data_IF_469003610907
#
_entry.id   IF_469003610907
#
_cell.length_a   1.000
_cell.length_b   1.000
_cell.length_c   1.000
_cell.angle_alpha   90.00
_cell.angle_beta   90.00
_cell.angle_gamma   90.00
#
_symmetry.space_group_name_H-M   'P 1'
#
loop_
_entity.id
_entity.type
_entity.pdbx_description
1 polymer ?
#
# COMPACT_ATOMS: atom_id res chain seq x y z
N UNK A 1 7.60 5.50 -20.32
CA UNK A 1 6.29 5.12 -19.07
C UNK A 1 6.68 4.31 -18.61
N UNK A 2 5.80 4.44 -17.20
CA UNK A 2 6.31 3.07 -16.25
C UNK A 2 5.72 1.73 -16.92
N UNK A 3 6.05 0.83 -16.61
CA UNK A 3 5.41 -0.25 -16.87
C UNK A 3 4.50 -1.10 -15.67
N UNK A 4 5.45 -1.23 -14.76
CA UNK A 4 5.23 -1.79 -13.56
C UNK A 4 5.02 -0.53 -12.07
N UNK A 5 3.84 -0.46 -11.47
CA UNK A 5 3.26 0.15 -10.58
C UNK A 5 3.30 -0.18 -9.25
N UNK A 6 3.86 0.26 -8.23
CA UNK A 6 3.33 -0.27 -6.76
C UNK A 6 2.51 1.21 -6.27
N UNK A 7 1.42 0.38 -5.55
CA UNK A 7 0.55 1.68 -5.28
C UNK A 7 0.47 0.90 -3.46
N UNK A 8 0.70 1.64 -2.69
CA UNK A 8 0.90 0.84 -1.28
C UNK A 8 -0.45 2.09 -0.92
N UNK A 9 -1.79 0.90 0.17
CA UNK A 9 -2.80 1.41 0.26
C UNK A 9 -2.71 1.05 1.70
N UNK A 10 -2.84 2.40 2.60
CA UNK A 10 -3.48 1.73 3.86
C UNK A 10 -5.13 1.90 3.86
N UNK A 11 -5.78 0.60 4.44
CA UNK A 11 -7.16 0.65 4.09
C UNK A 11 -7.14 0.93 5.86
N UNK A 12 -6.81 1.90 6.63
CA UNK A 12 -7.12 2.40 7.47
C UNK A 12 -7.62 3.73 7.82
N UNK A 13 -6.86 4.54 6.09
CA UNK A 13 -6.88 5.75 5.70
C UNK A 13 -7.74 5.94 4.45
N UNK A 14 -8.82 6.13 4.25
CA UNK A 14 -9.97 6.43 3.03
C UNK A 14 -9.71 7.54 1.92
N UNK A 15 -9.52 9.08 2.45
CA UNK A 15 -9.55 10.03 1.81
C UNK A 15 -8.26 10.19 0.90
N UNK A 16 -7.42 9.66 1.27
CA UNK A 16 -6.35 10.02 0.40
C UNK A 16 -5.59 8.85 -0.40
N UNK A 17 -6.28 7.82 0.25
CA UNK A 17 -6.02 6.44 -0.70
C UNK A 17 -7.04 7.06 -2.38
N UNK A 18 -8.56 7.24 -2.14
CA UNK A 18 -9.20 7.75 -2.86
C UNK A 18 -8.65 8.71 -4.08
N UNK A 19 -7.66 10.02 -3.36
CA UNK A 19 -6.76 10.82 -4.48
C UNK A 19 -5.90 9.87 -5.13
N UNK A 20 -4.99 9.50 -4.52
CA UNK A 20 -4.13 8.65 -5.09
C UNK A 20 -4.75 7.58 -6.02
N UNK A 21 -5.53 6.75 -5.87
CA UNK A 21 -6.02 6.02 -6.73
C UNK A 21 -6.89 6.96 -8.31
N UNK A 22 -7.14 8.14 -8.15
CA UNK A 22 -7.63 8.96 -8.83
C UNK A 22 -6.55 9.08 -10.15
N UNK A 23 -5.28 9.74 -9.72
CA UNK A 23 -4.33 10.35 -10.00
C UNK A 23 -3.67 8.80 -10.77
N UNK A 24 -3.78 7.52 -10.44
CA UNK A 24 -3.32 6.52 -10.68
C UNK A 24 -4.04 5.68 -12.15
N UNK A 25 -5.42 6.32 -11.91
CA UNK A 25 -6.47 6.38 -13.31
C UNK A 25 -6.40 6.93 -14.69
N UNK A 26 -5.65 7.58 -14.19
CA UNK A 26 -4.99 8.84 -15.24
C UNK A 26 -3.79 8.09 -15.89
N UNK A 27 -2.75 7.55 -15.14
CA UNK A 27 -1.57 6.80 -15.53
C UNK A 27 -2.27 5.95 -16.22
N UNK A 28 -2.82 4.93 -15.97
CA UNK A 28 -3.58 3.47 -16.38
C UNK A 28 -4.05 3.72 -18.11
N UNK A 29 -4.78 5.16 -18.28
CA UNK A 29 -5.25 5.05 -19.55
C UNK A 29 -4.18 5.61 -20.60
N UNK A 30 -3.20 6.15 -20.36
CA UNK A 30 -2.13 6.34 -21.58
C UNK A 30 -1.44 5.33 -21.02
N UNK A 31 -0.79 4.52 -20.63
CA UNK A 31 0.82 3.37 -20.49
C UNK A 31 0.11 2.10 -20.50
N UNK A 32 -1.60 1.88 -20.27
CA UNK A 32 -1.86 0.54 -19.68
C UNK A 32 -0.62 -0.24 -18.62
N UNK A 33 0.01 0.28 -17.94
CA UNK A 33 0.97 -0.44 -16.95
C UNK A 33 0.41 -1.63 -16.14
N UNK A 34 0.97 -2.65 -15.56
CA UNK A 34 0.68 -3.11 -14.68
C UNK A 34 0.48 -3.02 -13.37
N UNK A 35 -0.61 -2.46 -12.77
CA UNK A 35 -0.38 -2.03 -11.30
C UNK A 35 -0.69 -2.62 -10.13
N UNK A 36 0.22 -3.02 -8.91
CA UNK A 36 0.17 -3.36 -7.99
C UNK A 36 -0.34 -2.84 -6.66
N UNK A 37 -1.87 -3.16 -6.53
CA UNK A 37 -2.35 -2.63 -4.80
C UNK A 37 -1.60 -3.54 -3.60
N UNK A 38 -1.03 -2.99 -3.01
CA UNK A 38 -0.63 -3.58 -1.86
C UNK A 38 -0.98 -2.82 -0.50
N UNK A 39 -1.18 -3.97 0.29
CA UNK A 39 -1.47 -3.33 1.88
C UNK A 39 -0.75 -3.96 2.46
N UNK A 40 -0.53 -3.49 3.87
CA UNK A 40 0.49 -4.05 4.62
C UNK A 40 0.02 -3.94 5.92
N UNK A 41 -0.16 -5.56 6.71
CA UNK A 41 -0.93 -5.56 7.94
C UNK A 41 0.68 -5.94 8.73
N UNK A 42 0.37 -5.58 9.90
CA UNK A 42 1.41 -5.45 11.42
C UNK A 42 1.63 -6.80 11.47
N UNK A 43 2.75 -7.78 11.81
CA UNK A 43 2.96 -8.64 12.30
C UNK A 43 2.87 -8.57 13.45
N UNK A 44 1.69 -9.34 14.11
CA UNK A 44 0.78 -9.23 15.83
C UNK A 44 2.08 -9.85 16.56
N UNK A 45 2.85 -10.66 16.43
CA UNK A 45 3.91 -10.74 17.48
C UNK A 45 4.57 -10.11 17.86
N UNK A 46 5.26 -8.98 16.27
CA UNK A 46 6.51 -8.02 16.71
C UNK A 46 5.21 -6.53 16.94
N UNK A 47 4.31 -6.57 16.69
CA UNK A 47 3.56 -5.39 17.38
C UNK A 47 2.94 -5.47 18.50
N UNK A 48 2.30 -6.79 19.28
CA UNK A 48 1.89 -6.79 20.19
C UNK A 48 2.79 -7.20 21.25
N UNK A 49 4.16 -7.90 21.12
CA UNK A 49 5.43 -8.11 21.77
C UNK A 49 4.78 -8.69 22.84
N UNK A 50 5.13 -8.20 24.18
CA UNK A 50 4.31 -9.14 25.44
C UNK A 50 3.12 -9.25 25.73
N UNK A 51 2.51 -8.55 24.78
CA UNK A 51 0.96 -8.84 25.10
C UNK A 51 0.15 -9.26 23.92
N UNK A 52 1.12 -10.16 22.97
CA UNK A 52 0.57 -11.44 22.04
C UNK A 52 -0.12 -12.28 22.95
N UNK A 53 0.58 -12.81 23.72
CA UNK A 53 0.24 -14.12 24.94
C UNK A 53 -1.38 -14.19 25.00
N UNK A 54 -1.84 -12.14 25.53
CA UNK A 54 -2.91 -11.78 25.53
C UNK A 54 -4.32 -11.66 24.71
N UNK A 55 -3.61 -11.58 23.54
CA UNK A 55 -4.73 -11.50 22.63
C UNK A 55 -5.02 -12.34 21.96
N UNK A 56 -6.71 -12.34 22.02
CA UNK A 56 -7.89 -13.41 21.42
C UNK A 56 -7.23 -14.01 20.07
N UNK A 57 -7.23 -15.48 20.57
CA UNK A 57 -6.57 -15.84 19.08
C UNK A 57 -6.73 -15.85 17.38
N UNK A 58 -8.27 -15.27 17.45
CA UNK A 58 -9.13 -15.09 16.18
C UNK A 58 -7.79 -13.72 15.49
N UNK A 59 -7.34 -12.83 16.52
CA UNK A 59 -6.18 -12.08 16.17
C UNK A 59 -4.71 -12.34 15.91
N UNK A 60 -4.83 -13.31 16.39
CA UNK A 60 -3.34 -14.10 16.15
C UNK A 60 -2.98 -15.23 15.11
N UNK A 61 -4.28 -15.47 14.17
CA UNK A 61 -3.72 -15.59 12.95
C UNK A 61 -3.87 -15.22 11.97
N UNK A 62 -2.47 -15.25 11.21
CA UNK A 62 -1.90 -13.93 10.13
C UNK A 62 -3.00 -14.17 8.56
N UNK A 63 -3.31 -15.32 8.74
CA UNK A 63 -3.78 -16.23 7.78
C UNK A 63 -5.37 -14.93 7.62
N UNK A 64 -5.99 -15.29 8.87
CA UNK A 64 -7.55 -14.61 8.68
C UNK A 64 -7.12 -12.85 8.70
N UNK A 65 -6.12 -12.77 9.19
CA UNK A 65 -5.90 -11.02 8.99
C UNK A 65 -5.97 -10.52 7.82
N UNK A 66 -4.59 -12.01 6.66
CA UNK A 66 -4.39 -11.31 5.68
C UNK A 66 -5.19 -11.51 4.95
N UNK A 67 -6.31 -12.68 4.74
CA UNK A 67 -7.65 -12.68 4.01
C UNK A 67 -8.71 -11.38 4.09
N UNK A 68 -9.01 -10.74 5.51
CA UNK A 68 -9.56 -9.57 5.90
C UNK A 68 -9.36 -8.51 5.45
N UNK A 69 -8.00 -8.12 5.10
CA UNK A 69 -7.42 -7.22 4.40
C UNK A 69 -7.02 -6.78 2.93
N UNK A 70 -6.95 -8.35 2.19
CA UNK A 70 -7.32 -8.31 0.78
C UNK A 70 -8.17 -8.41 0.40
N UNK A 71 -9.28 -8.53 1.23
CA UNK A 71 -11.04 -8.06 0.43
C UNK A 71 -10.88 -6.39 1.22
N UNK A 72 -10.79 -5.69 2.56
CA UNK A 72 -10.62 -4.63 2.60
C UNK A 72 -9.72 -4.08 1.22
N UNK A 73 -8.72 -4.17 1.15
CA UNK A 73 -7.59 -3.74 -0.31
C UNK A 73 -8.89 -3.79 -1.53
N UNK A 74 -9.57 -4.94 -2.21
CA UNK A 74 -10.52 -4.85 -3.10
C UNK A 74 -11.42 -3.70 -2.77
N UNK A 75 -12.08 -3.63 -1.84
CA UNK A 75 -13.20 -3.03 -1.87
C UNK A 75 -13.49 -1.54 -1.51
N UNK A 76 -12.01 -1.28 -1.29
CA UNK A 76 -11.42 0.10 -1.44
C UNK A 76 -10.91 0.28 -3.15
N UNK A 77 -10.74 -0.33 -3.80
CA UNK A 77 -10.23 -0.22 -5.16
C UNK A 77 -11.54 -0.40 -5.90
N UNK A 78 -12.48 -1.09 -5.45
CA UNK A 78 -13.48 -1.58 -6.61
C UNK A 78 -13.94 -0.58 -7.25
N UNK A 79 -14.25 0.53 -6.81
CA UNK A 79 -14.45 1.82 -7.95
C UNK A 79 -13.84 2.68 -8.80
N UNK A 80 -12.50 2.13 -8.79
CA UNK A 80 -10.79 2.35 -9.77
C UNK A 80 -11.44 2.16 -11.08
N UNK A 81 -11.51 3.11 -11.95
CA UNK A 81 -11.80 3.03 -13.23
C UNK A 81 -10.43 2.42 -14.24
N UNK A 82 -9.84 1.57 -13.36
CA UNK A 82 -8.83 0.87 -14.31
C UNK A 82 -9.27 -0.41 -14.51
N UNK A 83 -8.87 -0.99 -15.56
CA UNK A 83 -9.30 -2.23 -16.62
C UNK A 83 -8.50 -3.83 -15.48
N UNK A 84 -9.46 -4.90 -15.34
CA UNK A 84 -9.15 -5.18 -14.46
C UNK A 84 -7.81 -5.86 -14.60
N UNK A 85 -7.36 -6.33 -16.10
CA UNK A 85 -6.26 -7.07 -16.37
C UNK A 85 -5.09 -6.36 -16.46
N UNK A 86 -5.07 -4.94 -15.58
CA UNK A 86 -3.63 -4.27 -15.16
C UNK A 86 -3.90 -4.58 -13.71
N UNK A 87 -4.77 -5.15 -12.95
CA UNK A 87 -4.93 -5.02 -11.47
C UNK A 87 -4.10 -6.49 -10.97
N UNK A 88 -2.98 -5.78 -10.10
CA UNK A 88 -3.02 -6.93 -9.16
C UNK A 88 -3.02 -6.57 -7.69
N UNK A 89 -3.51 -7.58 -7.08
CA UNK A 89 -4.10 -7.12 -5.24
C UNK A 89 -2.64 -8.06 -4.54
N UNK A 90 -2.34 -7.53 -3.45
CA UNK A 90 -1.26 -8.28 -2.58
C UNK A 90 -1.58 -7.62 -0.98
N UNK A 91 -0.84 -8.43 -0.26
CA UNK A 91 -1.02 -8.14 1.14
C UNK A 91 0.08 -8.43 1.83
N UNK A 92 1.16 -8.01 2.19
CA UNK A 92 2.16 -7.69 3.06
C UNK A 92 1.91 -8.20 4.48
N UNK A 93 3.18 -8.99 5.00
CA UNK A 93 2.91 -8.88 6.89
C UNK A 93 4.30 -8.97 7.10
N UNK A 94 4.09 -7.06 7.97
CA UNK A 94 5.13 -7.03 8.37
C UNK A 94 5.39 -5.09 8.87
N UNK A 95 6.55 -4.48 8.31
CA UNK A 95 7.14 -3.46 8.69
C UNK A 95 6.40 -2.86 7.12
N UNK A 96 5.53 -2.10 7.17
CA UNK A 96 5.14 -1.50 6.33
C UNK A 96 5.94 -0.67 4.94
N UNK A 97 6.90 0.10 5.56
CA UNK A 97 8.88 0.56 4.83
C UNK A 97 8.82 -0.53 4.08
N UNK A 98 9.40 -1.79 5.09
CA UNK A 98 10.16 -2.90 4.46
C UNK A 98 9.59 -3.89 3.49
N UNK A 99 8.17 -3.96 3.63
CA UNK A 99 7.47 -4.84 3.01
C UNK A 99 6.99 -4.37 1.46
N UNK A 100 7.05 -3.11 1.52
CA UNK A 100 6.87 -2.16 0.31
C UNK A 100 7.89 -2.08 -0.44
N UNK A 101 9.11 -1.96 -0.09
CA UNK A 101 9.72 -1.90 -0.30
C UNK A 101 10.92 -2.64 -0.94
N UNK A 102 10.85 -4.22 -0.63
CA UNK A 102 10.60 -5.29 -0.97
C UNK A 102 9.96 -5.96 -2.31
N UNK A 103 8.94 -5.74 -1.94
CA UNK A 103 7.85 -6.16 -2.82
C UNK A 103 8.17 -5.68 -4.16
N UNK A 104 8.42 -4.12 -3.99
CA UNK A 104 8.81 -3.13 -5.92
C UNK A 104 10.06 -3.46 -6.03
N UNK A 105 11.25 -4.06 -5.25
CA UNK A 105 11.87 -4.96 -5.88
C UNK A 105 11.60 -5.84 -6.38
N UNK A 106 10.87 -6.86 -6.14
CA UNK A 106 9.92 -8.10 -6.32
C UNK A 106 9.54 -8.45 -7.65
N UNK A 107 8.41 -7.14 -7.77
CA UNK A 107 8.30 -7.09 -8.81
C UNK A 107 8.60 -6.33 -10.15
N UNK A 108 10.33 -6.03 -9.72
CA UNK A 108 11.01 -5.08 -10.32
C UNK A 108 9.58 -3.75 -11.08
N UNK A 109 9.38 -2.89 -9.90
CA UNK A 109 9.08 -1.99 -10.36
C UNK A 109 9.67 -0.35 -10.80
N UNK A 110 8.61 0.13 -11.71
CA UNK A 110 9.28 1.48 -12.42
C UNK A 110 9.07 2.51 -11.52
N UNK A 111 7.82 2.40 -10.58
CA UNK A 111 7.46 3.81 -9.94
C UNK A 111 6.84 2.97 -8.62
N UNK A 112 6.89 3.84 -7.32
CA UNK A 112 6.25 3.82 -6.33
C UNK A 112 5.28 5.09 -5.92
N UNK A 113 3.85 4.64 -6.04
CA UNK A 113 2.95 5.75 -6.56
C UNK A 113 2.44 5.93 -4.34
N UNK A 114 2.22 7.04 -3.46
CA UNK A 114 2.44 6.78 -2.73
C UNK A 114 1.85 8.06 -1.90
N UNK A 115 0.58 8.26 -1.03
CA UNK A 115 -0.07 9.10 -0.35
C UNK A 115 1.10 9.50 0.79
N UNK A 116 1.37 11.00 0.11
CA UNK A 116 2.29 11.73 1.34
C UNK A 116 2.07 11.14 3.48
N UNK A 117 0.96 11.45 3.31
CA UNK A 117 0.37 11.51 5.10
C UNK A 117 -0.99 11.59 5.20
N UNK A 118 -1.19 11.11 6.45
CA UNK A 118 -2.41 11.30 6.99
C UNK A 118 -3.32 13.07 7.02
N UNK A 119 -4.25 13.26 6.35
CA UNK A 119 -4.28 15.19 6.78
C UNK A 119 -4.60 15.70 7.76
N UNK A 120 -4.71 14.65 9.43
CA UNK A 120 -4.84 15.30 10.40
C UNK A 120 -3.82 15.80 10.99
N UNK A 121 -2.18 15.60 10.06
CA UNK A 121 -0.95 15.89 10.65
C UNK A 121 -0.32 17.19 9.69
N UNK A 122 0.35 18.05 10.34
CA UNK A 122 0.53 19.88 9.37
C UNK A 122 0.94 19.35 8.06
N UNK A 123 -0.07 19.35 7.17
CA UNK A 123 -0.07 19.83 5.35
C UNK A 123 1.95 20.00 5.03
N UNK A 124 2.43 20.22 5.80
CA UNK A 124 3.83 20.21 5.05
C UNK A 124 4.46 18.61 5.42
N UNK A 125 4.67 18.48 6.73
CA UNK A 125 4.91 16.81 6.89
C UNK A 125 4.78 15.48 5.52
N UNK A 126 5.65 15.05 5.49
CA UNK A 126 5.87 13.43 4.45
C UNK A 126 5.70 12.38 6.31
N UNK A 127 4.18 11.36 5.98
CA UNK A 127 4.31 10.24 6.79
C UNK A 127 5.87 9.67 7.09
N UNK A 128 5.62 8.94 8.50
CA UNK A 128 6.86 7.93 8.42
C UNK A 128 6.92 6.91 7.42
N UNK A 129 6.57 6.41 6.78
CA UNK A 129 6.39 5.59 5.54
C UNK A 129 6.62 6.12 4.37
N UNK A 130 5.57 7.19 3.80
CA UNK A 130 5.99 7.58 2.19
C UNK A 130 7.37 8.60 2.71
N UNK A 131 7.88 9.28 3.79
CA UNK A 131 9.25 9.81 3.59
C UNK A 131 10.27 8.50 3.57
N UNK A 132 10.27 7.58 4.40
CA UNK A 132 11.38 6.32 4.46
C UNK A 132 11.20 5.64 3.04
N UNK A 133 10.26 6.07 2.40
CA UNK A 133 10.08 5.26 0.92
C UNK A 133 10.86 5.82 0.29
N UNK A 134 10.58 7.63 -0.05
CA UNK A 134 11.61 8.55 -0.91
C UNK A 134 12.89 8.30 -0.39
N UNK A 135 13.43 8.18 0.44
CA UNK A 135 14.51 7.97 1.09
C UNK A 135 15.09 6.85 0.55
N UNK A 136 14.58 5.46 0.48
CA UNK A 136 15.28 4.52 0.36
C UNK A 136 14.93 3.37 -0.86
N UNK A 137 13.64 4.28 -1.93
CA UNK A 137 13.44 3.68 -2.89
C UNK A 137 14.77 4.05 -3.91
N UNK A 138 14.51 2.47 -4.76
CA UNK A 138 15.79 2.37 -5.93
C UNK A 138 15.47 2.71 -6.87
N UNK A 139 13.40 3.06 -7.45
CA UNK A 139 12.80 3.35 -7.98
C UNK A 139 12.44 4.58 -7.85
N UNK A 140 11.90 5.31 -9.19
CA UNK A 140 10.82 6.69 -9.00
C UNK A 140 9.56 6.59 -7.71
N UNK A 141 9.76 7.67 -7.14
CA UNK A 141 8.76 7.74 -6.32
C UNK A 141 7.82 8.87 -6.90
N UNK A 142 6.97 8.71 -6.74
CA UNK A 142 5.75 9.82 -6.98
C UNK A 142 4.51 10.08 -5.87
N UNK A 143 5.07 10.62 -4.92
CA UNK A 143 4.09 11.41 -3.78
C UNK A 143 3.11 12.24 -4.19
N UNK A 144 1.60 11.85 -3.61
CA UNK A 144 0.56 12.65 -3.94
C UNK A 144 0.21 13.07 -2.34
N UNK A 145 -0.89 14.43 -2.69
CA UNK A 145 -0.73 15.34 -1.57
C UNK A 145 -2.19 15.70 -1.90
#
# INVERSE_FOLDING_TARGET
MYKKILVPIDILEDELSQELIAHIEQIAKVGKPEIHFLTVIPNAELFFGIEFAAIPEKFKDSSERTRLAFVALQEMIKDAKIPDEQIVCNVGVGNAKDEILEYARHIDADLIAIASHRPNVSSYLLGSTASSIVRHAKMSVLVIR
#
